data_IF_869759946998
#
_entry.id   IF_869759946998
#
_cell.length_a   1.000
_cell.length_b   1.000
_cell.length_c   1.000
_cell.angle_alpha   90.00
_cell.angle_beta   90.00
_cell.angle_gamma   90.00
#
_symmetry.space_group_name_H-M   'P 1'
#
loop_
_entity.id
_entity.type
_entity.pdbx_description
1 polymer ?
#
# COMPACT_ATOMS: atom_id res chain seq x y z
N UNK A 1 -9.46 6.17 13.29
CA UNK A 1 -8.20 6.56 13.92
C UNK A 1 -7.48 7.51 13.04
N UNK A 2 -6.50 7.98 13.18
CA UNK A 2 -6.02 9.06 12.25
C UNK A 2 -4.51 8.71 12.12
N UNK A 3 -3.37 8.83 11.26
CA UNK A 3 -2.63 8.11 10.88
C UNK A 3 -1.54 8.31 12.14
N UNK A 4 -1.33 9.35 13.08
CA UNK A 4 0.01 9.10 14.25
C UNK A 4 -1.18 8.15 15.75
N UNK A 5 -2.02 8.07 15.63
CA UNK A 5 -2.71 6.60 16.82
C UNK A 5 -2.36 5.73 15.58
N UNK A 6 -2.70 5.65 14.85
CA UNK A 6 -1.76 4.15 14.09
C UNK A 6 -0.48 4.07 14.19
N UNK A 7 0.35 4.60 14.01
CA UNK A 7 1.64 4.69 14.35
C UNK A 7 2.11 4.37 15.44
N UNK A 8 1.38 5.20 17.28
CA UNK A 8 1.45 4.74 18.17
C UNK A 8 0.91 3.47 18.42
N UNK A 9 0.06 3.16 17.78
CA UNK A 9 -0.70 1.60 18.21
C UNK A 9 0.12 0.33 17.69
N UNK A 10 0.83 0.83 16.50
CA UNK A 10 1.66 -0.35 15.60
C UNK A 10 3.07 -0.02 17.17
N UNK A 11 3.72 0.61 17.25
CA UNK A 11 4.86 0.68 18.02
C UNK A 11 4.82 0.24 19.43
N UNK A 12 3.61 0.14 19.99
CA UNK A 12 3.45 -0.60 21.19
C UNK A 12 3.15 -2.08 21.04
N UNK A 13 2.62 -2.68 19.23
CA UNK A 13 3.01 -3.88 19.41
C UNK A 13 4.43 -4.28 19.14
N UNK A 14 4.89 -3.87 18.87
CA UNK A 14 6.81 -4.04 18.21
C UNK A 14 7.32 -4.20 19.54
N UNK A 15 6.69 -2.87 20.18
CA UNK A 15 7.31 -3.41 21.53
C UNK A 15 7.09 -4.21 22.87
N UNK A 16 6.14 -4.71 22.98
CA UNK A 16 4.82 -5.74 23.39
C UNK A 16 5.39 -7.50 22.55
N UNK A 17 6.01 -7.54 21.36
CA UNK A 17 6.57 -8.23 20.79
C UNK A 17 5.17 -8.89 20.38
N UNK A 18 4.37 -8.29 20.01
CA UNK A 18 3.44 -8.93 19.83
C UNK A 18 3.28 -9.78 17.97
N UNK A 19 3.32 -11.43 18.01
CA UNK A 19 3.49 -11.98 16.99
C UNK A 19 2.70 -11.69 16.03
N UNK A 20 3.05 -11.95 14.62
CA UNK A 20 2.48 -12.28 13.38
C UNK A 20 1.53 -13.36 13.53
N UNK A 21 0.54 -13.06 12.85
CA UNK A 21 -0.66 -14.82 13.34
C UNK A 21 0.36 -15.80 12.13
N UNK A 22 0.70 -15.48 10.69
CA UNK A 22 1.32 -16.37 9.72
C UNK A 22 2.36 -16.34 9.00
N UNK A 23 2.91 -17.27 8.84
CA UNK A 23 4.31 -16.78 7.62
C UNK A 23 3.86 -16.94 6.01
N UNK A 24 4.58 -15.72 5.60
CA UNK A 24 4.66 -15.34 4.28
C UNK A 24 5.03 -16.21 3.76
N UNK A 25 6.33 -17.00 3.71
CA UNK A 25 7.03 -17.77 3.41
C UNK A 25 6.92 -18.97 3.05
N UNK A 26 6.04 -19.58 4.56
CA UNK A 26 5.85 -21.30 4.10
C UNK A 26 4.23 -20.90 4.40
N UNK A 27 3.44 -20.10 4.32
CA UNK A 27 2.17 -20.26 4.60
C UNK A 27 1.52 -21.05 5.89
N UNK A 28 2.35 -21.25 6.57
CA UNK A 28 1.80 -21.49 8.24
C UNK A 28 1.37 -21.12 9.12
N UNK A 29 0.22 -20.87 9.42
CA UNK A 29 -0.60 -20.33 10.71
C UNK A 29 -0.11 -20.50 12.33
N UNK A 30 0.49 -21.73 12.70
CA UNK A 30 0.75 -22.33 13.62
C UNK A 30 1.75 -22.27 14.11
N UNK A 31 2.59 -21.38 14.05
CA UNK A 31 4.24 -21.19 14.05
C UNK A 31 4.45 -20.54 15.14
N UNK A 32 5.67 -20.50 15.59
CA UNK A 32 6.18 -19.62 16.61
C UNK A 32 7.51 -18.77 15.58
N UNK A 33 7.08 -17.45 16.24
CA UNK A 33 7.72 -16.14 15.03
C UNK A 33 8.73 -15.66 16.62
N UNK A 34 9.81 -15.53 16.22
CA UNK A 34 10.95 -14.57 17.21
C UNK A 34 11.12 -12.98 16.20
N UNK A 35 11.19 -12.25 16.95
CA UNK A 35 11.21 -10.92 16.80
C UNK A 35 12.87 -10.70 16.85
N UNK A 36 13.74 -10.58 15.49
CA UNK A 36 14.82 -10.94 14.53
C UNK A 36 15.59 -9.31 14.27
N UNK A 37 15.08 -8.19 14.37
CA UNK A 37 15.10 -6.98 14.06
C UNK A 37 14.20 -6.43 14.16
N UNK A 38 14.23 -5.15 15.02
CA UNK A 38 13.12 -4.02 14.85
C UNK A 38 14.20 -3.00 13.69
N UNK A 39 13.38 -2.69 12.87
CA UNK A 39 14.04 -1.82 11.20
C UNK A 39 13.50 -0.52 11.78
N UNK A 40 14.07 0.59 12.00
CA UNK A 40 14.22 1.79 12.20
C UNK A 40 13.65 2.46 11.01
N UNK A 41 12.41 3.63 10.41
CA UNK A 41 12.29 4.00 9.21
C UNK A 41 11.37 5.28 9.25
N UNK A 42 11.62 5.82 8.52
CA UNK A 42 10.92 7.01 8.18
C UNK A 42 10.06 6.90 7.21
N UNK A 43 8.79 7.43 7.76
CA UNK A 43 7.60 7.61 7.25
C UNK A 43 7.09 9.07 6.62
N UNK A 44 6.47 9.09 5.61
CA UNK A 44 6.42 9.87 5.48
C UNK A 44 4.48 10.40 5.35
N UNK A 45 4.22 11.20 5.94
CA UNK A 45 2.59 11.63 5.97
C UNK A 45 2.10 13.34 5.30
N UNK A 46 1.03 13.07 4.53
CA UNK A 46 0.63 14.12 3.93
C UNK A 46 -0.57 14.85 4.99
N UNK A 47 -0.34 16.71 5.62
CA UNK A 47 -1.24 16.99 6.54
C UNK A 47 -1.10 18.04 5.79
N UNK A 48 -2.40 18.84 5.72
CA UNK A 48 -2.32 20.18 5.28
C UNK A 48 -1.55 20.77 4.04
N UNK A 49 -1.63 19.93 2.80
CA UNK A 49 -0.20 19.87 1.78
C UNK A 49 0.85 19.63 2.19
N UNK A 50 1.49 19.52 2.67
CA UNK A 50 2.62 19.44 3.40
C UNK A 50 3.54 17.71 3.96
N UNK A 51 4.51 17.69 3.18
CA UNK A 51 4.73 16.25 3.56
C UNK A 51 5.65 16.36 4.91
N UNK A 52 5.29 15.96 6.40
CA UNK A 52 5.83 15.35 7.80
C UNK A 52 6.44 14.35 7.35
N UNK A 53 7.45 14.22 8.36
CA UNK A 53 8.51 12.66 8.56
C UNK A 53 8.26 12.38 9.80
N UNK A 54 7.61 11.24 10.08
CA UNK A 54 7.54 10.40 11.35
C UNK A 54 8.69 9.56 11.31
N UNK A 55 8.85 9.19 12.45
CA UNK A 55 10.15 7.76 12.96
C UNK A 55 8.65 7.17 13.31
N UNK A 56 9.48 5.65 12.98
CA UNK A 56 8.66 4.42 13.38
C UNK A 56 9.95 3.48 13.19
N UNK A 57 8.69 2.19 13.19
CA UNK A 57 9.58 1.01 13.34
C UNK A 57 8.90 -0.16 12.48
N UNK A 58 9.81 -1.22 11.73
CA UNK A 58 8.79 -2.16 11.31
C UNK A 58 9.61 -3.70 11.73
N UNK A 59 8.71 -4.30 12.33
CA UNK A 59 9.35 -5.74 13.31
C UNK A 59 9.37 -6.50 11.52
N UNK A 60 10.68 -7.08 12.00
CA UNK A 60 11.31 -8.31 11.24
C UNK A 60 10.85 -9.76 12.12
N UNK A 61 10.70 -10.41 11.70
CA UNK A 61 10.13 -11.97 12.24
C UNK A 61 10.71 -13.19 11.78
N UNK A 62 11.60 -13.68 12.31
CA UNK A 62 12.21 -15.23 11.86
C UNK A 62 11.19 -16.37 12.23
N UNK A 63 11.01 -16.98 11.53
CA UNK A 63 9.82 -18.44 11.37
C UNK A 63 10.70 -19.07 11.89
N UNK A 64 10.31 -19.98 13.07
CA UNK A 64 10.77 -21.18 13.77
C UNK A 64 10.54 -22.50 12.91
N UNK A 65 9.68 -22.63 12.21
CA UNK A 65 8.99 -23.74 11.20
C UNK A 65 10.44 -23.67 9.49
N UNK A 66 10.35 -23.06 9.36
CA UNK A 66 10.81 -22.56 7.41
C UNK A 66 11.69 -21.60 7.56
N UNK A 67 12.69 -21.35 8.76
CA UNK A 67 13.80 -20.31 9.33
C UNK A 67 14.19 -19.14 8.80
N UNK A 68 12.86 -18.95 7.95
CA UNK A 68 13.27 -17.50 6.62
C UNK A 68 13.11 -16.44 7.62
N UNK A 69 13.28 -15.29 7.20
CA UNK A 69 13.05 -14.18 7.74
C UNK A 69 11.83 -13.25 7.00
N UNK A 70 10.71 -12.68 7.13
CA UNK A 70 9.94 -11.55 6.97
C UNK A 70 9.56 -10.35 7.54
N UNK A 71 9.17 -9.35 7.05
CA UNK A 71 9.04 -8.27 7.50
C UNK A 71 7.58 -8.08 7.48
N UNK A 72 6.70 -7.75 8.92
CA UNK A 72 4.98 -7.24 9.38
C UNK A 72 5.06 -6.09 8.90
N UNK A 73 4.25 -5.82 8.18
CA UNK A 73 4.13 -4.29 7.56
C UNK A 73 2.63 -4.24 8.33
N UNK A 74 2.42 -2.61 9.42
CA UNK A 74 1.30 -2.27 9.69
C UNK A 74 0.57 -1.92 8.46
N UNK A 75 -0.88 -1.60 8.61
CA UNK A 75 -2.38 -1.46 7.47
C UNK A 75 -1.77 -0.23 7.11
N UNK A 76 -1.51 1.08 7.59
CA UNK A 76 -0.71 2.34 6.90
C UNK A 76 0.80 2.11 5.87
N UNK A 77 1.41 1.16 6.30
CA UNK A 77 2.66 1.05 5.22
C UNK A 77 2.52 0.12 3.97
N UNK A 78 3.65 0.54 3.34
CA UNK A 78 3.78 -0.51 2.01
C UNK A 78 4.96 -0.69 1.96
N UNK A 79 5.07 -2.06 1.46
CA UNK A 79 7.02 -2.63 0.86
C UNK A 79 7.57 -1.26 0.17
N UNK A 80 8.76 -0.85 0.55
CA UNK A 80 9.83 0.09 -0.18
C UNK A 80 9.41 1.18 -0.41
N UNK A 81 8.09 1.93 0.37
CA UNK A 81 7.63 3.19 0.24
C UNK A 81 7.57 3.88 1.35
N UNK A 82 8.19 4.86 1.32
CA UNK A 82 8.27 5.81 2.48
C UNK A 82 6.96 6.40 2.94
N UNK A 83 5.95 7.18 1.60
CA UNK A 83 5.12 7.26 2.19
C UNK A 83 3.82 6.44 2.89
N UNK A 84 2.83 6.84 3.55
CA UNK A 84 2.13 5.66 4.06
C UNK A 84 0.81 5.24 2.78
N UNK A 85 0.21 3.99 3.08
CA UNK A 85 -0.19 3.53 2.25
C UNK A 85 -1.30 4.34 1.64
N UNK A 86 -2.78 5.33 2.27
CA UNK A 86 -3.14 5.97 2.00
C UNK A 86 -3.34 7.00 1.02
N UNK A 87 -1.83 7.72 1.47
CA UNK A 87 -2.02 8.93 0.46
C UNK A 87 -1.20 8.31 -0.92
N UNK A 88 -0.20 6.90 -0.98
CA UNK A 88 0.15 6.58 -2.20
C UNK A 88 -1.43 5.43 -2.83
N UNK A 89 -2.46 5.29 -2.58
CA UNK A 89 -3.59 5.00 -2.85
C UNK A 89 -3.59 6.81 -3.46
N UNK A 90 -4.63 6.89 -2.35
CA UNK A 90 -5.33 8.68 -2.43
C UNK A 90 -5.23 9.67 -3.87
N UNK A 91 -3.28 9.38 -4.11
CA UNK A 91 -2.62 10.19 -5.05
C UNK A 91 -2.75 9.53 -7.06
N UNK A 92 -2.56 8.05 -6.57
CA UNK A 92 -2.36 6.84 -7.74
C UNK A 92 -4.03 7.27 -8.19
N UNK A 93 -4.97 7.25 -7.42
CA UNK A 93 -6.53 7.01 -7.74
C UNK A 93 -6.97 8.16 -8.45
N UNK A 94 -6.58 9.72 -7.80
CA UNK A 94 -6.88 10.96 -8.51
C UNK A 94 -6.23 10.84 -9.86
N UNK A 95 -5.15 10.76 -9.98
CA UNK A 95 -4.48 10.55 -11.60
C UNK A 95 -5.46 9.26 -12.38
N UNK A 96 -5.36 8.31 -12.10
CA UNK A 96 -6.39 7.32 -12.83
C UNK A 96 -7.83 7.87 -12.79
N UNK A 97 -8.30 8.35 -12.14
CA UNK A 97 -10.03 8.45 -12.32
C UNK A 97 -10.71 9.55 -13.54
N UNK A 98 -9.72 10.84 -13.38
CA UNK A 98 -10.12 11.95 -14.30
C UNK A 98 -9.13 11.68 -15.37
N UNK A 99 -9.51 12.05 -16.96
CA UNK A 99 -8.63 11.85 -18.10
C UNK A 99 -7.84 12.97 -17.92
N UNK A 100 -7.81 14.31 -17.55
CA UNK A 100 -7.47 16.25 -17.72
C UNK A 100 -6.65 15.58 -16.89
N UNK A 101 -6.39 14.84 -15.80
CA UNK A 101 -5.26 15.16 -14.75
C UNK A 101 -3.80 14.57 -15.07
N UNK A 102 -2.94 15.40 -14.86
CA UNK A 102 -1.47 14.62 -14.98
C UNK A 102 -0.88 14.34 -13.67
N UNK A 103 0.17 13.70 -13.66
CA UNK A 103 1.01 14.10 -12.38
C UNK A 103 1.51 14.79 -11.85
N UNK A 104 1.31 15.77 -12.87
CA UNK A 104 2.14 17.19 -12.36
C UNK A 104 0.48 18.07 -11.23
N UNK A 105 -0.33 17.78 -12.11
CA UNK A 105 -1.79 18.80 -11.03
C UNK A 105 -1.99 17.77 -10.07
N UNK A 106 -1.63 16.52 -10.05
CA UNK A 106 -2.08 15.61 -8.51
C UNK A 106 -1.04 16.15 -7.48
N UNK A 107 0.31 16.24 -7.99
CA UNK A 107 1.20 16.49 -7.00
C UNK A 107 1.46 18.13 -6.66
N UNK A 108 1.37 18.91 -7.42
CA UNK A 108 1.82 20.30 -7.25
C UNK A 108 1.46 21.18 -6.24
N UNK A 109 0.91 20.97 -5.80
CA UNK A 109 0.31 21.59 -4.20
C UNK A 109 1.28 21.03 -2.90
N UNK A 110 1.42 20.05 -3.30
CA UNK A 110 2.37 19.17 -2.03
C UNK A 110 4.15 19.90 -1.84
N UNK A 111 3.89 20.46 -0.81
CA UNK A 111 4.82 20.69 -0.27
C UNK A 111 5.91 20.03 0.67
N UNK A 112 7.17 20.44 1.30
CA UNK A 112 8.07 19.58 2.10
C UNK A 112 8.46 20.69 3.23
N UNK A 113 7.80 19.95 4.86
CA UNK A 113 8.71 20.81 6.00
C UNK A 113 9.90 20.04 6.36
N UNK A 114 10.85 20.61 6.88
CA UNK A 114 11.95 20.35 7.61
C UNK A 114 11.68 19.76 8.99
N UNK A 115 12.94 19.21 9.35
CA UNK A 115 12.86 18.45 10.72
C UNK A 115 12.40 19.37 11.83
N UNK A 116 12.49 20.67 11.83
CA UNK A 116 12.35 21.92 12.34
C UNK A 116 11.13 22.51 12.44
N UNK A 117 9.65 21.77 11.29
CA UNK A 117 8.83 21.86 10.80
C UNK A 117 8.50 24.02 10.13
N UNK A 118 9.81 23.79 9.42
CA UNK A 118 9.60 25.16 8.70
C UNK A 118 9.90 24.63 7.42
N UNK A 119 8.92 25.20 6.26
CA UNK A 119 8.78 25.36 5.15
C UNK A 119 9.79 25.59 4.45
N UNK A 120 9.79 24.28 3.25
CA UNK A 120 10.95 23.63 2.44
C UNK A 120 10.34 24.07 1.34
N UNK A 121 11.42 24.68 -0.02
CA UNK A 121 11.19 24.63 -1.22
C UNK A 121 10.98 23.81 -2.02
N UNK A 122 11.28 22.36 -1.63
CA UNK A 122 10.98 20.99 -2.32
C UNK A 122 9.72 21.14 -2.32
N UNK A 123 8.98 20.55 -3.94
CA UNK A 123 7.74 20.12 -4.25
C UNK A 123 7.69 18.54 -4.18
N UNK A 124 6.47 18.24 -3.89
CA UNK A 124 6.37 16.40 -4.11
C UNK A 124 6.38 15.97 -5.76
N UNK A 125 8.04 15.87 -6.14
CA UNK A 125 7.78 15.06 -7.89
C UNK A 125 6.92 14.49 -8.34
N UNK A 126 6.75 14.91 -9.52
CA UNK A 126 4.90 14.31 -10.03
C UNK A 126 5.61 12.70 -10.51
N UNK A 127 6.94 12.91 -10.63
CA UNK A 127 7.22 11.26 -11.01
C UNK A 127 7.21 9.98 -10.20
N UNK A 128 6.73 10.44 -8.50
CA UNK A 128 6.24 9.44 -7.47
C UNK A 128 4.99 8.91 -7.19
N UNK A 129 3.98 9.56 -8.17
CA UNK A 129 2.94 9.30 -8.03
C UNK A 129 2.75 8.03 -9.48
N UNK A 130 3.74 7.82 -10.01
CA UNK A 130 4.21 6.98 -11.32
C UNK A 130 4.66 5.92 -10.79
N UNK A 131 5.72 6.22 -9.53
CA UNK A 131 6.43 5.20 -9.16
C UNK A 131 5.25 4.66 -8.08
N UNK A 132 4.02 5.02 -7.68
CA UNK A 132 2.90 4.15 -6.85
C UNK A 132 2.57 3.07 -7.58
N UNK A 133 2.29 4.10 -8.83
CA UNK A 133 0.96 3.46 -9.81
C UNK A 133 1.98 2.08 -10.70
N UNK A 134 3.28 2.19 -10.78
CA UNK A 134 3.55 0.84 -10.95
C UNK A 134 4.35 0.11 -9.53
N UNK A 135 3.77 0.49 -8.41
CA UNK A 135 4.13 -0.52 -7.50
C UNK A 135 2.88 -1.40 -7.06
N UNK A 136 1.75 -0.58 -7.67
CA UNK A 136 0.31 -1.61 -7.17
C UNK A 136 0.08 -2.02 -8.50
N UNK A 137 0.19 -1.53 -9.76
CA UNK A 137 0.67 -2.47 -11.32
C UNK A 137 1.27 -3.80 -11.09
N UNK A 138 2.04 -3.70 -10.37
CA UNK A 138 2.88 -4.81 -9.96
C UNK A 138 2.24 -6.08 -8.80
N UNK A 139 1.15 -5.59 -8.34
CA UNK A 139 0.12 -6.63 -7.55
C UNK A 139 -0.29 -7.39 -7.89
N UNK A 140 -0.04 -8.15 -8.73
CA UNK A 140 -0.67 -8.94 -10.15
C UNK A 140 -1.63 -10.22 -9.23
N UNK A 141 -0.48 -11.03 -7.90
CA UNK A 141 -0.69 -12.31 -7.88
C UNK A 141 -2.04 -11.74 -6.56
N UNK A 142 -1.46 -10.49 -5.83
CA UNK A 142 -2.50 -9.78 -4.51
C UNK A 142 -3.53 -9.58 -5.31
N UNK A 143 -3.68 -9.18 -6.32
CA UNK A 143 -5.12 -9.25 -7.30
C UNK A 143 -5.59 -9.96 -7.89
N UNK A 144 -5.10 -10.73 -7.94
CA UNK A 144 -5.64 -12.51 -8.76
C UNK A 144 -5.84 -13.03 -7.59
N UNK A 145 -5.74 -13.11 -6.25
CA UNK A 145 -5.71 -13.72 -4.77
C UNK A 145 -7.24 -12.89 -4.52
N UNK A 146 -7.14 -11.44 -4.78
CA UNK A 146 -8.39 -10.91 -4.21
C UNK A 146 -9.85 -11.02 -5.11
N UNK A 147 -9.55 -11.31 -6.15
CA UNK A 147 -10.74 -11.87 -7.35
C UNK A 147 -11.08 -13.31 -7.05
N UNK A 148 -10.11 -13.88 -6.91
CA UNK A 148 -10.48 -15.46 -6.21
C UNK A 148 -11.58 -15.42 -5.10
N UNK A 149 -11.01 -14.78 -4.42
CA UNK A 149 -11.94 -14.26 -3.31
C UNK A 149 -12.70 -14.28 -3.53
N UNK A 150 -13.36 -13.01 -3.65
CA UNK A 150 -14.60 -12.26 -4.30
C UNK A 150 -15.49 -12.82 -5.20
N UNK A 151 -15.08 -13.71 -5.95
CA UNK A 151 -15.55 -14.54 -6.69
C UNK A 151 -16.32 -15.74 -5.95
N UNK A 152 -15.73 -16.38 -5.40
CA UNK A 152 -15.99 -17.21 -4.58
C UNK A 152 -17.20 -16.60 -3.40
N UNK A 153 -17.20 -15.81 -2.85
CA UNK A 153 -17.99 -15.14 -1.99
C UNK A 153 -19.11 -14.57 -2.13
N UNK A 154 -19.10 -13.70 -3.79
CA UNK A 154 -20.03 -12.87 -4.42
C UNK A 154 -19.81 -13.15 -5.76
N UNK A 155 -20.16 -14.40 -6.68
CA UNK A 155 -19.67 -14.16 -7.93
C UNK A 155 -20.62 -12.89 -8.85
N UNK A 156 -21.46 -12.77 -8.43
CA UNK A 156 -22.14 -11.74 -9.22
C UNK A 156 -21.84 -10.08 -8.70
N UNK A 157 -20.75 -10.11 -7.93
CA UNK A 157 -20.09 -8.88 -7.46
C UNK A 157 -19.52 -7.64 -8.82
N UNK A 158 -20.28 -6.42 -9.03
CA UNK A 158 -20.25 -5.50 -10.14
C UNK A 158 -18.74 -5.43 -10.26
N UNK A 159 -17.35 -5.88 -9.35
CA UNK A 159 -16.07 -5.54 -9.97
C UNK A 159 -16.36 -6.52 -11.28
N UNK A 160 -16.46 -7.47 -11.49
CA UNK A 160 -16.17 -8.65 -12.43
C UNK A 160 -16.91 -7.88 -13.58
N UNK A 161 -17.82 -6.67 -13.64
CA UNK A 161 -18.77 -6.06 -14.94
C UNK A 161 -18.06 -4.95 -15.03
N UNK A 162 -17.28 -3.89 -14.35
CA UNK A 162 -17.17 -2.69 -14.04
C UNK A 162 -15.78 -3.05 -15.24
N UNK A 163 -16.23 -1.83 -16.58
CA UNK A 163 -15.02 -1.64 -17.18
C UNK A 163 -14.51 -0.04 -16.77
N UNK A 164 -12.95 -0.25 -16.91
CA UNK A 164 -12.26 1.21 -16.59
C UNK A 164 -11.39 1.61 -17.94
N UNK A 165 -11.96 1.82 -19.39
CA UNK A 165 -11.40 2.45 -20.05
C UNK A 165 -9.99 3.41 -19.44
N UNK A 166 -8.60 3.07 -20.25
CA UNK A 166 -7.73 4.36 -19.66
C UNK A 166 -7.76 5.05 -20.72
N UNK A 167 -7.57 6.10 -20.93
CA UNK A 167 -7.11 8.00 -21.46
C UNK A 167 -6.20 7.13 -22.36
N UNK A 168 -6.45 7.25 -23.43
CA UNK A 168 -5.06 7.40 -24.39
C UNK A 168 -3.37 7.60 -24.41
N UNK A 169 -3.71 9.15 -24.08
CA UNK A 169 -3.10 10.10 -23.76
C UNK A 169 -2.19 9.69 -22.14
N UNK A 170 -2.74 8.93 -21.45
CA UNK A 170 -2.10 8.59 -20.20
C UNK A 170 -0.87 7.31 -20.62
N UNK A 171 -0.95 6.67 -22.06
CA UNK A 171 -0.13 5.94 -21.79
C UNK A 171 1.07 6.08 -22.91
N UNK A 172 2.47 6.24 -23.39
CA UNK A 172 3.21 5.67 -24.71
C UNK A 172 3.68 4.40 -24.96
N UNK A 173 2.93 3.52 -23.85
CA UNK A 173 4.25 2.50 -24.11
C UNK A 173 3.07 1.11 -23.76
N UNK A 174 2.70 -0.07 -24.09
CA UNK A 174 1.75 -1.56 -24.06
C UNK A 174 2.14 -1.51 -21.88
N UNK A 175 3.37 -1.42 -21.85
CA UNK A 175 3.90 -1.75 -20.20
C UNK A 175 3.29 -0.59 -19.58
N UNK A 176 3.14 0.07 -19.66
CA UNK A 176 3.05 1.19 -18.77
C UNK A 176 1.28 1.41 -18.82
N UNK A 177 0.64 0.99 -19.85
CA UNK A 177 -0.79 0.57 -20.06
C UNK A 177 -1.30 -0.31 -19.47
N UNK A 178 -0.77 -1.68 -19.03
CA UNK A 178 -0.68 -2.68 -18.25
C UNK A 178 -0.49 -2.43 -17.12
N UNK A 179 0.40 -1.62 -16.85
CA UNK A 179 0.85 -0.91 -15.02
C UNK A 179 -0.29 -0.35 -14.65
N UNK A 180 -1.16 0.80 -15.22
CA UNK A 180 -2.32 1.74 -15.15
C UNK A 180 -3.57 0.78 -14.73
N UNK A 181 -3.86 -0.19 -16.19
CA UNK A 181 -4.90 -0.81 -15.90
C UNK A 181 -5.19 -2.12 -14.80
N UNK A 182 -3.29 -2.73 -14.29
CA UNK A 182 -3.64 -3.58 -13.25
C UNK A 182 -3.94 -2.75 -12.15
N UNK A 183 -3.69 -1.72 -11.81
CA UNK A 183 -3.44 -0.58 -10.97
C UNK A 183 -5.21 0.31 -10.34
N UNK A 184 -5.95 0.19 -11.78
CA UNK A 184 -7.24 0.40 -11.40
C UNK A 184 -8.13 -0.97 -11.15
N UNK A 185 -7.61 -2.11 -11.13
CA UNK A 185 -8.16 -3.36 -11.25
C UNK A 185 -8.18 -3.30 -9.74
N UNK A 186 -6.93 -2.97 -9.03
CA UNK A 186 -6.50 -3.60 -7.87
C UNK A 186 -7.77 -2.15 -7.14
N UNK A 187 -7.65 -1.29 -7.92
CA UNK A 187 -8.38 -0.34 -6.78
C UNK A 187 -9.94 -0.24 -6.31
N UNK A 188 -9.89 -0.88 -7.62
CA UNK A 188 -11.50 -1.90 -7.93
C UNK A 188 -11.80 -2.87 -6.59
N UNK A 189 -10.50 -3.87 -6.83
CA UNK A 189 -10.87 -4.61 -6.14
C UNK A 189 -11.01 -4.24 -4.28
N UNK A 190 -9.97 -3.01 -3.88
CA UNK A 190 -10.00 -3.16 -2.86
C UNK A 190 -11.45 -2.67 -1.89
N UNK A 191 -12.27 -1.68 -2.39
CA UNK A 191 -13.44 -1.51 -1.79
C UNK A 191 -14.83 -2.58 -1.43
N UNK A 192 -14.25 -3.33 -2.91
CA UNK A 192 -15.53 -4.47 -3.08
C UNK A 192 -15.05 -5.40 -1.88
N UNK A 193 -13.75 -6.05 -2.00
CA UNK A 193 -13.25 -6.58 -1.04
C UNK A 193 -13.93 -6.29 0.33
N UNK A 194 -13.58 -4.87 0.90
CA UNK A 194 -13.74 -4.72 1.83
C UNK A 194 -15.34 -4.46 2.62
N UNK A 195 -16.23 -4.39 1.44
CA UNK A 195 -17.68 -4.70 1.47
C UNK A 195 -18.29 -6.07 1.78
N UNK A 196 -17.57 -6.92 1.70
CA UNK A 196 -18.12 -8.37 1.16
C UNK A 196 -16.65 -9.01 3.01
N UNK A 197 -15.93 -8.67 3.09
CA UNK A 197 -14.76 -9.25 4.31
C UNK A 197 -14.76 -8.44 5.82
N UNK A 198 -15.19 -6.94 5.46
CA UNK A 198 -15.34 -6.45 6.78
C UNK A 198 -13.98 -5.41 7.00
N UNK A 199 -13.00 -5.72 6.10
CA UNK A 199 -11.64 -5.56 6.32
C UNK A 199 -11.11 -5.48 5.13
N UNK A 200 -9.60 -4.05 4.74
CA UNK A 200 -8.57 -4.32 3.96
C UNK A 200 -8.62 -5.57 3.50
N UNK A 201 -7.85 -5.59 2.25
CA UNK A 201 -6.89 -6.60 1.93
C UNK A 201 -5.31 -6.38 1.96
N UNK A 202 -5.31 -4.92 2.15
CA UNK A 202 -3.91 -4.75 2.82
C UNK A 202 -3.65 -4.54 4.37
N UNK A 203 -2.74 -4.99 5.39
CA UNK A 203 -1.20 -5.59 4.41
C UNK A 203 -1.53 -7.00 4.31
N UNK A 204 -2.54 -7.72 4.88
CA UNK A 204 -2.84 -9.15 4.99
C UNK A 204 -2.76 -10.05 3.58
N UNK A 205 -3.89 -9.90 2.93
CA UNK A 205 -3.51 -10.65 1.42
C UNK A 205 -2.53 -10.26 0.96
N UNK A 206 -1.69 -8.98 0.55
CA UNK A 206 -0.69 -8.61 0.12
C UNK A 206 0.58 -9.82 0.65
N UNK A 207 0.56 -9.71 1.41
CA UNK A 207 1.45 -10.21 2.28
C UNK A 207 1.40 -11.40 2.38
N UNK A 208 0.19 -12.25 2.20
CA UNK A 208 0.39 -13.40 1.72
C UNK A 208 0.42 -13.89 0.08
N UNK A 209 0.00 -12.70 -0.66
CA UNK A 209 0.49 -12.77 -1.98
C UNK A 209 2.11 -12.71 -1.79
N UNK A 210 2.79 -11.99 -0.88
CA UNK A 210 4.55 -11.74 -1.40
C UNK A 210 4.53 -10.67 -1.65
N UNK A 211 3.56 -9.46 -1.70
CA UNK A 211 3.65 -8.28 -2.73
C UNK A 211 3.81 -8.26 -4.10
N UNK A 212 3.10 -9.30 -4.09
CA UNK A 212 3.62 -8.97 -5.95
C UNK A 212 2.01 -9.68 -6.69
#
# INVERSE_FOLDING_TARGET
>A
MNIIEKIHKHEKLIATKQKPCFCPKCKSTHVNFTLHECRYRLFHVIIDSLVHTIESFLGRWKCSLCKKTFTSYPEYALPYKRYVKDHCLSFSQAYVKDDTETYRSVSSAIGYTTRTQEIDNRMLAWSTVWRWLRFFGSLKYTLRNAFDLIRQADPNSPVFRQMFPIYHGKYKSKQRKTSLDQSIQLFSAEPEYHRIFGHSFFPELATKSGWS
#
